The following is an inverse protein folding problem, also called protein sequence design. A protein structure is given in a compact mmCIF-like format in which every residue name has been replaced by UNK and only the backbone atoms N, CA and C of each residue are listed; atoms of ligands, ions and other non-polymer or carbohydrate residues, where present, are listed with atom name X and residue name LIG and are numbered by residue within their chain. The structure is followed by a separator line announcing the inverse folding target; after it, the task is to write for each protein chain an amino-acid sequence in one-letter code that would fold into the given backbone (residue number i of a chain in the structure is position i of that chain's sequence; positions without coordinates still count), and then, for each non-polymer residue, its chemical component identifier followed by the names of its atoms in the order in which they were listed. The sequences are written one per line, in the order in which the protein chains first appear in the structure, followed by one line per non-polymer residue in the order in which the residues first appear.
data_IF_491667586199
#
_entry.id   IF_491667586199
#
_cell.length_a   1.000
_cell.length_b   1.000
_cell.length_c   1.000
_cell.angle_alpha   90.00
_cell.angle_beta   90.00
_cell.angle_gamma   90.00
#
_symmetry.space_group_name_H-M   'P 1'
#
loop_
_entity.id
_entity.type
_entity.pdbx_description
1 polymer ?
#
# COMPACT_ATOMS: atom_id res chain seq x y z
N UNK A 1 -29.81 -30.01 -7.56
CA UNK A 1 -28.21 -30.75 -7.60
C UNK A 1 -27.87 -29.89 -8.34
N UNK A 2 -27.72 -30.28 -9.39
CA UNK A 2 -27.02 -29.69 -10.25
C UNK A 2 -26.49 -28.07 -10.53
N UNK A 3 -27.36 -27.00 -10.84
CA UNK A 3 -27.21 -25.97 -10.50
C UNK A 3 -26.41 -25.54 -9.75
N UNK A 4 -26.07 -25.95 -8.37
CA UNK A 4 -25.64 -25.52 -7.32
C UNK A 4 -24.22 -26.05 -6.93
N UNK A 5 -23.55 -26.58 -8.07
CA UNK A 5 -22.13 -26.65 -8.70
C UNK A 5 -21.80 -26.24 -9.21
N UNK A 6 -22.93 -25.58 -10.03
CA UNK A 6 -22.14 -24.82 -11.65
C UNK A 6 -21.90 -23.41 -11.03
N UNK A 7 -22.95 -22.81 -9.96
CA UNK A 7 -22.33 -21.67 -9.17
C UNK A 7 -21.70 -21.18 -8.80
N UNK A 8 -21.28 -22.30 -7.94
CA UNK A 8 -20.04 -22.19 -6.64
C UNK A 8 -18.36 -22.39 -7.57
N UNK A 9 -18.83 -23.03 -8.71
CA UNK A 9 -17.39 -22.86 -9.80
C UNK A 9 -17.83 -21.61 -10.54
N UNK A 10 -18.23 -21.17 -11.02
CA UNK A 10 -18.33 -20.23 -11.46
C UNK A 10 -17.83 -18.57 -10.72
N UNK A 11 -18.56 -18.68 -9.32
CA UNK A 11 -17.94 -17.87 -8.01
C UNK A 11 -16.60 -18.07 -7.92
N UNK A 12 -16.23 -19.36 -7.82
CA UNK A 12 -14.34 -19.76 -7.83
C UNK A 12 -13.71 -18.81 -8.77
N UNK A 13 -14.33 -18.82 -10.60
CA UNK A 13 -13.51 -18.53 -11.48
C UNK A 13 -13.66 -17.26 -11.43
N UNK A 14 -14.81 -16.15 -10.58
CA UNK A 14 -14.73 -14.82 -10.87
C UNK A 14 -13.89 -14.49 -9.54
N UNK A 15 -13.95 -14.82 -8.66
CA UNK A 15 -13.18 -14.69 -7.37
C UNK A 15 -11.29 -15.48 -7.50
N UNK A 16 -10.69 -15.88 -8.21
CA UNK A 16 -9.84 -16.11 -8.98
C UNK A 16 -9.62 -15.33 -10.37
N UNK A 17 -10.04 -14.30 -10.65
CA UNK A 17 -9.54 -13.63 -11.23
C UNK A 17 -8.67 -12.55 -10.72
N UNK A 18 -7.44 -11.94 -11.15
CA UNK A 18 -6.47 -11.27 -10.73
C UNK A 18 -7.01 -10.14 -10.83
N UNK A 19 -8.00 -9.17 -11.12
CA UNK A 19 -8.95 -8.43 -11.34
C UNK A 19 -9.94 -8.43 -10.00
N UNK A 20 -10.26 -9.10 -9.57
CA UNK A 20 -11.09 -8.95 -8.62
C UNK A 20 -10.69 -8.68 -7.17
N UNK A 21 -9.27 -9.32 -7.03
CA UNK A 21 -8.41 -8.41 -5.69
C UNK A 21 -8.21 -7.37 -6.16
N UNK A 22 -7.65 -5.90 -7.35
CA UNK A 22 -7.72 -4.75 -7.46
C UNK A 22 -9.03 -3.96 -6.72
N UNK A 23 -10.69 -4.88 -7.60
CA UNK A 23 -11.67 -4.40 -7.11
C UNK A 23 -11.97 -4.16 -5.68
N UNK A 24 -11.66 -5.04 -4.82
CA UNK A 24 -11.50 -5.46 -4.03
C UNK A 24 -10.39 -4.62 -2.98
N UNK A 25 -9.20 -4.32 -3.37
CA UNK A 25 -8.21 -3.17 -2.71
C UNK A 25 -9.12 -1.95 -2.68
N UNK A 26 -9.84 -1.64 -3.87
CA UNK A 26 -10.17 -0.20 -4.05
C UNK A 26 -11.35 -0.32 -3.40
N UNK A 27 -12.46 -1.21 -3.16
CA UNK A 27 -13.88 -1.14 -2.16
C UNK A 27 -13.35 -1.17 -0.99
N UNK A 28 -12.76 -1.70 -0.07
CA UNK A 28 -12.06 -2.16 1.47
C UNK A 28 -11.21 -0.74 1.61
N UNK A 29 -9.87 -0.29 1.08
CA UNK A 29 -8.78 0.75 1.20
C UNK A 29 -8.91 1.90 0.95
N UNK A 30 -9.65 2.24 -0.13
CA UNK A 30 -10.22 3.47 -0.58
C UNK A 30 -11.59 4.27 -0.03
N UNK A 31 -12.37 2.93 -0.10
CA UNK A 31 -14.00 3.51 0.47
C UNK A 31 -14.20 2.98 2.02
N UNK A 32 -14.07 2.13 2.21
CA UNK A 32 -14.71 1.06 3.64
C UNK A 32 -14.05 1.60 4.68
N UNK A 33 -12.70 1.72 4.67
CA UNK A 33 -11.58 2.26 5.52
C UNK A 33 -11.57 3.79 5.97
N UNK A 34 -11.56 4.52 5.13
CA UNK A 34 -11.67 5.89 4.64
C UNK A 34 -13.10 6.85 5.44
N UNK A 35 -14.66 5.62 4.90
CA UNK A 35 -15.57 6.21 5.44
C UNK A 35 -15.61 5.72 6.85
N UNK A 36 -15.02 4.95 7.06
CA UNK A 36 -15.16 4.02 9.11
C UNK A 36 -14.43 5.19 9.78
N UNK A 37 -13.37 5.65 9.32
CA UNK A 37 -12.34 6.72 10.16
C UNK A 37 -13.14 8.09 9.96
N UNK A 38 -13.72 8.31 9.41
CA UNK A 38 -14.58 9.65 9.15
C UNK A 38 -15.83 9.27 10.12
N UNK A 39 -16.53 8.41 10.38
CA UNK A 39 -17.58 8.15 11.21
C UNK A 39 -17.04 8.00 12.67
N UNK A 40 -15.80 8.14 13.04
CA UNK A 40 -14.96 7.76 14.01
C UNK A 40 -14.77 9.11 14.73
N UNK A 41 -14.71 10.09 13.47
CA UNK A 41 -13.71 11.45 13.91
C UNK A 41 -12.14 11.50 14.39
N UNK A 42 -11.91 10.62 13.42
CA UNK A 42 -10.29 10.27 13.61
C UNK A 42 -9.94 10.86 12.18
N UNK A 43 -9.99 11.88 11.71
CA UNK A 43 -9.53 12.47 10.74
C UNK A 43 -8.12 12.76 10.51
N UNK A 44 -7.40 12.87 11.89
CA UNK A 44 -5.49 12.98 11.86
C UNK A 44 -5.08 11.30 11.79
N UNK A 45 -5.75 10.60 11.73
CA UNK A 45 -5.28 9.36 11.15
C UNK A 45 -5.32 8.96 9.63
N UNK A 46 -6.37 9.65 8.98
CA UNK A 46 -6.92 9.37 7.82
C UNK A 46 -5.85 10.07 6.87
N UNK A 47 -4.81 11.52 7.62
CA UNK A 47 -3.87 11.56 6.79
C UNK A 47 -2.49 11.25 6.93
N UNK A 48 -2.20 10.46 7.56
CA UNK A 48 -1.01 9.33 7.80
C UNK A 48 -1.83 8.27 7.10
N UNK A 49 -3.13 7.42 6.85
CA UNK A 49 -3.83 6.59 6.39
C UNK A 49 -3.52 6.11 4.81
N UNK A 50 -3.44 7.40 4.18
CA UNK A 50 -3.79 7.82 2.79
C UNK A 50 -2.63 7.33 2.35
N UNK A 51 -1.60 8.36 2.83
CA UNK A 51 0.21 7.67 2.19
C UNK A 51 0.65 6.11 1.95
N UNK A 52 -0.20 5.79 3.26
CA UNK A 52 0.53 3.91 3.54
C UNK A 52 -0.59 3.37 2.46
N UNK A 53 -1.86 3.09 2.18
CA UNK A 53 -2.12 2.90 1.12
C UNK A 53 -1.37 2.23 -0.29
N UNK A 54 -0.56 3.19 -0.97
CA UNK A 54 0.65 3.11 -1.24
C UNK A 54 1.52 2.17 -1.42
N UNK A 55 2.07 2.06 -0.20
CA UNK A 55 2.58 1.08 0.29
C UNK A 55 2.13 -0.84 0.48
N UNK A 56 1.34 -0.61 0.75
CA UNK A 56 0.52 -1.91 0.67
C UNK A 56 -0.18 -2.23 -0.63
N UNK A 57 -0.60 -1.50 -1.49
CA UNK A 57 -0.55 -1.90 -2.82
C UNK A 57 0.44 -2.44 -3.81
N UNK A 58 1.82 -1.87 -3.12
CA UNK A 58 2.86 -1.95 -3.85
C UNK A 58 3.37 -3.67 -3.07
N UNK A 59 3.40 -4.25 -2.05
CA UNK A 59 3.45 -5.46 -1.29
C UNK A 59 2.58 -6.25 -1.84
N UNK A 60 1.31 -5.74 -2.03
CA UNK A 60 0.17 -6.58 -2.24
C UNK A 60 0.40 -7.19 -3.85
N UNK A 61 1.04 -6.25 -4.86
CA UNK A 61 1.07 -6.79 -6.12
C UNK A 61 2.52 -7.26 -6.33
N UNK A 62 3.41 -6.66 -5.34
CA UNK A 62 4.89 -7.69 -5.49
C UNK A 62 4.56 -9.08 -5.49
N UNK A 63 4.30 -9.08 -4.04
CA UNK A 63 3.56 -10.79 -3.57
C UNK A 63 2.80 -11.50 -3.80
N UNK A 64 2.02 -10.81 -4.67
CA UNK A 64 0.69 -11.54 -5.44
C UNK A 64 0.92 -12.17 -6.96
N UNK A 65 2.45 -11.66 -7.56
CA UNK A 65 2.77 -11.88 -8.44
C UNK A 65 3.00 -13.28 -8.53
N UNK A 66 3.18 -14.23 -9.64
CA UNK A 66 2.19 -13.88 -10.77
C UNK A 66 0.72 -14.02 -10.27
N UNK A 67 0.27 -14.24 -9.88
CA UNK A 67 -1.36 -14.86 -9.49
C UNK A 67 -2.07 -14.07 -9.40
N UNK A 68 -1.72 -13.24 -8.57
CA UNK A 68 -2.73 -11.95 -7.53
C UNK A 68 -2.46 -10.90 -7.66
N UNK A 69 -3.13 -9.54 -8.00
CA UNK A 69 -3.00 -8.23 -7.51
C UNK A 69 -1.96 -7.53 -8.32
N UNK A 70 -1.83 -8.56 -9.80
CA UNK A 70 -1.08 -8.12 -11.18
C UNK A 70 -1.38 -6.69 -11.51
N UNK A 71 -2.14 -6.51 -11.03
CA UNK A 71 -2.49 -4.84 -12.34
C UNK A 71 -2.93 -3.81 -11.04
N UNK A 72 -2.67 -4.24 -9.74
CA UNK A 72 -3.31 -3.36 -8.41
C UNK A 72 -1.98 -2.05 -8.33
N UNK A 73 -0.77 -2.51 -8.44
CA UNK A 73 0.55 -1.19 -8.58
C UNK A 73 1.41 -1.90 -9.15
N UNK A 74 1.45 -1.74 -10.89
CA UNK A 74 2.55 -2.81 -11.47
C UNK A 74 3.71 -1.38 -11.35
N UNK A 75 4.83 -1.50 -11.41
CA UNK A 75 5.88 -1.00 -11.69
C UNK A 75 6.33 -0.35 -13.08
N UNK A 76 5.80 -1.22 -14.01
CA UNK A 76 5.43 -1.22 -15.14
C UNK A 76 4.16 -1.41 -15.93
N UNK A 77 3.61 -0.69 -15.97
CA UNK A 77 1.84 -0.71 -16.21
C UNK A 77 2.34 -1.40 -17.91
N UNK A 78 1.79 -2.79 -18.03
CA UNK A 78 1.82 -2.86 -19.49
C UNK A 78 -0.14 -2.71 -19.79
N UNK A 79 -1.24 -3.07 -19.00
CA UNK A 79 -2.34 -3.07 -19.27
C UNK A 79 -2.82 -1.61 -18.71
N UNK A 80 -4.08 -1.28 -19.57
CA UNK A 80 -4.56 0.36 -19.02
C UNK A 80 -4.96 0.28 -17.84
N UNK A 81 -5.77 -1.05 -17.32
CA UNK A 81 -6.02 -1.03 -16.04
C UNK A 81 -5.22 -0.82 -14.93
N UNK A 82 -4.19 -1.54 -15.21
CA UNK A 82 -2.81 -1.33 -14.29
C UNK A 82 -2.30 0.03 -14.08
N UNK A 83 -2.13 1.18 -15.34
CA UNK A 83 -1.97 2.37 -15.31
C UNK A 83 -2.92 3.21 -14.44
N UNK A 84 -4.01 2.85 -15.04
CA UNK A 84 -5.00 3.27 -13.90
C UNK A 84 -5.04 3.29 -12.62
N UNK A 85 -4.84 2.09 -12.27
CA UNK A 85 -5.08 1.35 -10.63
C UNK A 85 -3.45 2.34 -10.51
N UNK A 86 -2.52 2.34 -10.48
CA UNK A 86 -1.43 2.87 -10.06
C UNK A 86 -1.27 4.81 -10.05
N UNK A 87 -1.85 4.76 -11.10
CA UNK A 87 -1.83 6.40 -10.98
C UNK A 87 -3.47 6.88 -9.72
N UNK A 88 -4.50 6.32 -9.43
CA UNK A 88 -5.48 6.36 -8.46
C UNK A 88 -4.59 6.32 -6.97
N UNK A 89 -4.04 5.22 -7.12
CA UNK A 89 -3.64 5.08 -6.12
C UNK A 89 -2.54 6.30 -5.21
N UNK A 90 -1.38 6.34 -6.81
CA UNK A 90 -0.96 7.70 -6.02
C UNK A 90 -1.44 8.77 -5.93
N UNK A 91 -2.96 8.81 -6.24
CA UNK A 91 -3.34 10.40 -6.75
C UNK A 91 -4.07 10.65 -4.88
N UNK A 92 -4.42 9.69 -4.79
CA UNK A 92 -4.71 9.23 -3.21
C UNK A 92 -3.64 9.45 -1.98
N UNK A 93 -1.75 8.57 -2.40
CA UNK A 93 -1.22 8.86 -1.49
C UNK A 93 -0.49 10.04 -1.66
N UNK A 94 -1.04 11.30 -2.56
CA UNK A 94 -0.25 12.71 -2.80
C UNK A 94 -1.37 13.62 -2.02
N UNK A 95 -2.94 13.16 -1.99
CA UNK A 95 -3.55 14.07 -1.08
C UNK A 95 -3.76 13.80 0.35
N UNK A 96 -2.80 12.35 0.92
CA UNK A 96 -2.63 12.44 2.10
C UNK A 96 -1.46 13.29 2.73
N UNK A 97 -0.55 13.20 2.09
CA UNK A 97 0.86 14.12 1.70
C UNK A 97 0.48 15.64 2.24
N UNK A 98 -0.76 15.76 0.75
CA UNK A 98 -0.58 17.37 1.02
C UNK A 98 -1.38 17.85 2.02
N UNK A 99 -2.63 16.90 2.34
CA UNK A 99 -3.27 17.39 3.24
C UNK A 99 -2.62 17.22 5.14
N UNK A 100 -1.33 16.37 4.84
CA UNK A 100 -0.52 16.57 6.25
C UNK A 100 0.32 17.65 6.45
N UNK A 101 0.86 18.23 4.96
CA UNK A 101 1.59 19.15 5.14
C UNK A 101 0.76 20.51 4.86
N UNK A 102 -0.44 20.76 4.56
CA UNK A 102 -1.11 21.70 4.99
C UNK A 102 -1.68 21.90 6.55
N UNK A 103 -2.28 20.89 7.15
CA UNK A 103 -1.88 20.86 8.34
C UNK A 103 -0.73 20.88 9.40
N UNK A 104 0.23 20.91 8.88
CA UNK A 104 1.48 21.20 10.13
C UNK A 104 1.46 22.50 9.64
N UNK A 105 1.53 23.43 8.17
CA UNK A 105 1.91 24.59 7.92
C UNK A 105 0.57 25.65 8.40
N UNK A 106 -0.63 25.05 8.70
CA UNK A 106 -1.61 25.75 9.73
C UNK A 106 -1.33 25.69 10.91
N UNK A 107 -1.16 24.66 11.68
CA UNK A 107 -0.69 24.39 13.20
C UNK A 107 0.28 25.10 13.41
N UNK A 108 1.49 25.28 12.54
CA UNK A 108 2.97 26.17 12.95
C UNK A 108 3.09 27.30 12.82
N UNK A 109 1.84 28.15 12.26
CA UNK A 109 1.79 28.79 11.66
C UNK A 109 3.12 29.66 10.50
N UNK A 110 3.59 28.38 10.19
CA UNK A 110 4.69 28.29 9.00
C UNK A 110 4.40 27.33 7.68
N UNK A 111 4.17 28.48 7.09
CA UNK A 111 4.11 27.38 5.25
C UNK A 111 5.09 27.11 5.07
N UNK A 112 6.73 27.71 5.56
CA UNK A 112 7.81 26.84 4.81
C UNK A 112 7.99 25.25 5.66
N UNK A 113 7.52 25.33 6.51
CA UNK A 113 7.80 24.10 7.30
C UNK A 113 6.46 22.73 6.73
N UNK A 114 5.28 23.29 6.59
CA UNK A 114 4.35 22.64 5.83
C UNK A 114 4.98 22.04 4.62
N UNK A 115 5.72 23.24 3.87
CA UNK A 115 6.25 22.66 2.36
C UNK A 115 7.20 21.39 2.46
N UNK A 116 7.95 22.24 3.22
CA UNK A 116 9.83 21.36 3.22
C UNK A 116 8.97 19.65 3.66
N UNK A 117 7.73 19.75 5.16
CA UNK A 117 7.40 18.30 5.50
C UNK A 117 7.00 17.68 3.91
N UNK A 118 5.88 18.32 3.33
CA UNK A 118 5.33 17.37 2.35
C UNK A 118 6.35 16.57 1.25
N UNK A 119 7.50 17.94 0.66
CA UNK A 119 8.60 17.63 -0.36
C UNK A 119 9.47 16.26 0.08
N UNK A 120 9.60 16.35 1.32
CA UNK A 120 10.56 15.45 2.05
C UNK A 120 9.98 13.84 2.08
N UNK A 121 8.02 13.99 2.43
CA UNK A 121 7.38 12.97 1.86
C UNK A 121 6.88 12.29 0.60
N UNK A 122 7.01 13.08 0.20
CA UNK A 122 6.42 12.70 -1.16
C UNK A 122 8.46 11.86 -1.87
N UNK A 123 9.21 12.42 -1.45
CA UNK A 123 10.79 12.10 -1.73
C UNK A 123 10.78 10.62 -1.29
N UNK A 124 10.61 10.49 -0.01
CA UNK A 124 10.50 9.20 0.46
C UNK A 124 9.37 8.44 -0.21
N UNK A 125 8.08 8.26 0.09
CA UNK A 125 7.08 7.88 0.01
C UNK A 125 7.20 7.05 -1.03
N UNK A 126 7.37 7.58 -2.45
CA UNK A 126 7.14 7.14 -3.47
C UNK A 126 8.13 5.68 -4.34
N UNK A 127 9.51 6.55 -3.86
CA UNK A 127 10.74 5.50 -3.80
C UNK A 127 10.49 4.43 -3.07
N UNK A 128 10.14 4.11 -1.87
CA UNK A 128 9.89 3.25 -0.66
C UNK A 128 8.92 2.55 -1.31
N UNK A 129 7.81 2.97 -1.50
CA UNK A 129 6.65 2.02 -2.31
C UNK A 129 7.04 1.61 -3.86
N UNK A 130 7.46 2.11 -4.79
CA UNK A 130 8.02 1.74 -5.98
C UNK A 130 9.21 0.97 -6.14
N UNK A 131 10.41 1.01 -5.27
CA UNK A 131 11.42 0.32 -5.38
C UNK A 131 12.08 -0.52 -3.98
N UNK A 132 11.96 0.15 -2.81
CA UNK A 132 12.57 -0.32 -1.62
C UNK A 132 11.58 -1.71 -1.46
N UNK A 133 10.12 -1.36 -1.33
CA UNK A 133 9.21 -2.80 -1.08
C UNK A 133 9.56 -4.11 -2.09
N UNK A 134 9.53 -3.79 -3.09
CA UNK A 134 9.61 -4.90 -4.05
C UNK A 134 10.96 -5.41 -4.27
N UNK A 135 12.09 -4.70 -3.78
CA UNK A 135 13.44 -5.07 -3.70
C UNK A 135 13.62 -5.90 -2.01
N UNK A 136 13.19 -5.02 -1.10
CA UNK A 136 12.71 -6.14 -0.24
C UNK A 136 12.38 -7.43 0.36
N UNK A 137 10.93 -7.25 -0.96
CA UNK A 137 10.46 -9.05 -0.53
C UNK A 137 11.32 -9.73 -1.41
N UNK A 138 12.00 -9.41 -2.76
CA UNK A 138 12.29 -10.34 -3.49
C UNK A 138 13.79 -10.63 -3.30
N UNK A 139 14.33 -9.95 -1.91
CA UNK A 139 15.79 -10.35 -1.34
C UNK A 139 15.39 -11.21 -0.34
N UNK A 140 14.11 -10.95 0.24
CA UNK A 140 13.59 -11.91 1.47
C UNK A 140 13.36 -12.83 0.98
N UNK A 141 12.88 -13.35 -0.07
CA UNK A 141 11.98 -14.44 -0.49
C UNK A 141 13.48 -14.86 -1.38
N UNK A 142 14.71 -14.77 -1.79
CA UNK A 142 15.84 -14.88 -2.06
C UNK A 142 16.66 -16.21 -0.91
N UNK A 143 16.64 -15.39 -0.24
CA UNK A 143 17.10 -15.32 1.30
C UNK A 143 16.52 -16.97 2.12
N UNK A 144 15.19 -16.67 2.02
CA UNK A 144 14.45 -17.94 2.71
C UNK A 144 14.38 -19.06 2.08
N UNK A 145 14.23 -19.49 0.46
CA UNK A 145 14.49 -20.05 -0.27
C UNK A 145 15.96 -20.94 -0.20
N UNK A 146 16.81 -19.94 0.32
CA UNK A 146 18.53 -20.33 0.05
C UNK A 146 18.47 -21.26 1.80
N UNK A 147 17.79 -20.61 2.86
CA UNK A 147 17.90 -20.93 4.08
C UNK A 147 17.05 -22.55 4.41
N UNK A 148 16.24 -22.41 3.61
CA UNK A 148 14.90 -23.50 3.93
C UNK A 148 14.67 -23.57 2.37
N UNK A 149 15.57 -24.59 1.77
CA UNK A 149 14.95 -24.75 0.58
C UNK A 149 13.56 -26.10 0.29
N UNK A 150 13.79 -26.71 1.27
CA UNK A 150 12.48 -27.22 1.41
C UNK A 150 11.15 -27.66 2.13
N UNK A 151 11.28 -26.10 2.67
CA UNK A 151 9.79 -25.73 2.85
C UNK A 151 9.26 -24.74 2.05
N UNK A 152 8.01 -25.53 1.30
CA UNK A 152 7.07 -25.08 0.61
C UNK A 152 5.99 -24.00 1.13
N UNK A 153 6.20 -22.81 0.81
CA UNK A 153 5.40 -22.01 1.22
C UNK A 153 4.15 -21.79 0.11
N UNK A 154 2.62 -22.33 0.78
CA UNK A 154 1.61 -22.45 0.17
C UNK A 154 1.20 -20.88 0.01
N UNK A 155 1.36 -20.20 -1.55
CA UNK A 155 0.33 -18.92 -1.56
C UNK A 155 0.69 -17.79 -1.40
N UNK A 156 2.67 -17.88 -1.40
CA UNK A 156 3.35 -16.56 -1.30
C UNK A 156 3.33 -16.15 -0.09
N UNK A 157 2.77 -16.87 1.00
CA UNK A 157 2.24 -16.08 2.29
C UNK A 157 3.59 -15.13 3.34
N UNK A 158 4.76 -15.83 2.50
CA UNK A 158 6.04 -15.05 3.64
C UNK A 158 6.09 -13.91 2.72
N UNK A 159 6.07 -13.76 1.34
CA UNK A 159 6.71 -12.16 0.68
C UNK A 159 5.74 -10.92 1.46
N UNK A 160 4.10 -11.91 1.75
CA UNK A 160 3.14 -10.67 2.18
C UNK A 160 3.31 -10.12 3.79
N UNK A 161 4.26 -11.14 4.35
CA UNK A 161 4.59 -11.10 5.81
C UNK A 161 6.02 -10.05 6.00
N UNK A 162 6.91 -10.21 4.94
CA UNK A 162 7.80 -9.46 4.90
C UNK A 162 7.56 -8.54 4.07
N UNK A 163 6.90 -7.75 3.28
CA UNK A 163 6.40 -6.63 3.41
C UNK A 163 5.36 -5.87 3.71
N UNK A 164 4.80 -6.52 4.64
CA UNK A 164 4.27 -6.11 5.85
C UNK A 164 4.85 -5.40 6.96
N UNK A 165 6.21 -6.36 6.92
CA UNK A 165 6.83 -6.12 8.41
C UNK A 165 7.95 -4.97 7.68
N UNK A 166 8.23 -4.39 6.34
CA UNK A 166 8.85 -3.43 5.92
C UNK A 166 8.20 -2.44 6.10
N UNK A 167 6.41 -2.44 5.80
CA UNK A 167 5.94 -1.56 5.86
C UNK A 167 6.04 -0.33 7.19
N UNK A 168 5.86 -1.21 8.46
CA UNK A 168 5.66 -1.47 9.60
C UNK A 168 7.10 -0.50 10.09
N UNK A 169 8.19 -1.27 9.81
CA UNK A 169 9.41 -0.71 10.04
C UNK A 169 9.50 1.14 9.58
N UNK A 170 8.86 0.89 8.10
CA UNK A 170 8.84 2.71 7.48
C UNK A 170 7.83 3.18 7.85
N UNK A 171 6.63 3.15 8.63
CA UNK A 171 6.02 4.03 9.28
C UNK A 171 6.47 4.11 10.64
N UNK A 172 7.32 2.96 11.13
CA UNK A 172 8.29 4.11 12.45
C UNK A 172 9.56 5.08 12.21
N UNK A 173 10.33 4.71 11.24
CA UNK A 173 10.84 5.81 10.56
C UNK A 173 10.09 7.00 10.30
N UNK A 174 8.95 6.91 9.59
CA UNK A 174 8.29 8.13 9.13
C UNK A 174 7.81 8.66 10.13
N UNK A 175 7.05 7.97 11.09
CA UNK A 175 6.77 8.76 12.46
C UNK A 175 7.90 9.68 13.34
N UNK A 176 9.45 8.72 13.39
CA UNK A 176 10.51 9.56 13.95
C UNK A 176 11.47 10.44 13.34
N UNK A 177 11.15 10.66 11.91
CA UNK A 177 11.61 11.83 10.94
C UNK A 177 10.68 12.96 10.94
N UNK A 178 9.30 12.78 11.14
CA UNK A 178 8.09 13.99 11.50
C UNK A 178 8.83 14.50 12.78
N UNK A 179 8.59 13.69 14.21
CA UNK A 179 8.90 13.99 15.04
C UNK A 179 10.66 14.86 15.51
N UNK A 180 11.43 14.42 14.59
CA UNK A 180 12.40 15.45 14.83
C UNK A 180 12.20 16.40 14.05
N UNK A 181 11.63 16.65 12.95
CA UNK A 181 11.25 18.04 12.40
C UNK A 181 10.49 18.84 12.80
N UNK A 182 9.18 18.19 13.77
CA UNK A 182 7.98 18.85 14.30
C UNK A 182 8.67 19.44 15.79
N UNK A 183 10.02 19.42 16.55
CA UNK A 183 10.36 19.57 17.69
C UNK A 183 9.58 18.81 18.76
N UNK A 184 8.73 18.04 18.76
CA UNK A 184 7.67 17.15 19.36
C UNK A 184 8.44 16.02 20.49
N UNK A 185 9.19 16.27 20.94
CA UNK A 185 9.78 15.77 22.35
C UNK A 185 10.19 16.55 23.57
#
# INVERSE_FOLDING_TARGET
MSKEIESKKDLKVCLRTPKFGTLAFFLVMIIVIPVGLVQLDRMDLLQFYLPFVVMLASTLTTSGAPDNFTDLYPLFPTTVMGFLSANLINFVALMGILWLGIGLALEKDNLEVGVTVTLIMILITFPVATQAIPFFIRQGDRFIRRVAPKLKFPGNWHKYFLGFVMIVMLMIVEVLTIGLFTEEF
#
